data_IF_456116928765
#
_entry.id   IF_456116928765
#
_cell.length_a   1.000
_cell.length_b   1.000
_cell.length_c   1.000
_cell.angle_alpha   90.00
_cell.angle_beta   90.00
_cell.angle_gamma   90.00
#
_symmetry.space_group_name_H-M   'P 1'
#
loop_
_entity.id
_entity.type
_entity.pdbx_description
1 polymer ?
#
# COMPACT_ATOMS: atom_id res chain seq x y z
N UNK A 1 0.53 -1.60 -17.88
CA UNK A 1 1.83 -1.05 -17.66
C UNK A 1 1.75 -0.52 -16.39
N UNK A 2 2.63 -0.25 -15.10
CA UNK A 2 2.50 0.12 -13.76
C UNK A 2 1.56 -0.35 -12.43
N UNK A 3 1.61 -1.56 -12.15
CA UNK A 3 0.59 -2.03 -10.75
C UNK A 3 1.45 -1.19 -9.86
N UNK A 4 0.60 0.31 -9.64
CA UNK A 4 0.21 1.47 -8.09
C UNK A 4 -0.08 0.73 -7.28
N UNK A 5 -0.53 -0.63 -7.25
CA UNK A 5 -1.21 -1.12 -6.08
C UNK A 5 -0.28 -1.82 -4.95
N UNK A 6 -0.03 -2.10 -3.27
CA UNK A 6 0.52 -1.97 -2.37
C UNK A 6 -0.11 -2.63 -1.42
N UNK A 7 -0.01 -3.78 -1.21
CA UNK A 7 -0.81 -5.09 -0.23
C UNK A 7 -0.16 -4.87 0.81
N UNK A 8 -0.64 -5.53 2.29
CA UNK A 8 -0.15 -5.28 3.85
C UNK A 8 0.84 -6.24 3.75
N UNK A 9 0.99 -7.51 3.22
CA UNK A 9 2.37 -8.27 3.01
C UNK A 9 3.33 -7.58 2.14
N UNK A 10 3.00 -6.55 1.03
CA UNK A 10 4.03 -6.17 0.65
C UNK A 10 5.10 -5.37 1.53
N UNK A 11 3.97 -4.61 2.22
CA UNK A 11 4.62 -3.23 3.09
C UNK A 11 5.64 -4.16 4.46
N UNK A 12 5.53 -5.50 4.44
CA UNK A 12 5.94 -6.21 5.27
C UNK A 12 4.91 -6.48 6.70
N UNK A 13 3.79 -6.48 6.44
CA UNK A 13 2.95 -6.58 7.28
C UNK A 13 3.02 -5.62 8.47
N UNK A 14 3.20 -4.17 7.97
CA UNK A 14 3.66 -3.50 9.41
C UNK A 14 1.82 -2.98 10.29
N UNK A 15 2.50 -2.70 11.34
CA UNK A 15 1.35 -2.67 12.66
C UNK A 15 1.15 -1.24 12.94
N UNK A 16 2.17 -0.29 12.75
CA UNK A 16 2.04 1.23 13.28
C UNK A 16 2.43 2.38 12.02
N UNK A 17 1.31 2.98 12.26
CA UNK A 17 1.26 4.28 11.65
C UNK A 17 2.26 5.12 11.44
N UNK A 18 2.68 5.53 10.33
CA UNK A 18 4.08 6.28 9.91
C UNK A 18 4.91 6.18 8.56
N UNK A 19 5.92 7.18 8.63
CA UNK A 19 6.15 7.18 7.32
C UNK A 19 7.95 5.95 6.95
N UNK A 20 7.50 5.38 5.64
CA UNK A 20 8.68 4.41 6.14
C UNK A 20 9.33 4.78 4.81
N UNK A 21 10.81 4.88 4.68
CA UNK A 21 11.78 4.68 3.55
C UNK A 21 11.57 3.71 2.41
N UNK A 22 11.34 3.49 1.14
CA UNK A 22 11.17 2.74 0.36
C UNK A 22 11.57 2.77 -1.40
N UNK A 23 12.39 1.97 -1.74
CA UNK A 23 13.30 2.54 -3.26
C UNK A 23 12.37 3.04 -4.02
N UNK A 24 11.55 3.85 -3.30
CA UNK A 24 10.37 4.61 -4.80
C UNK A 24 10.47 5.75 -4.34
N UNK A 25 11.00 6.04 -2.84
CA UNK A 25 10.99 7.16 -2.18
C UNK A 25 9.91 6.55 -0.37
N UNK A 26 9.51 7.89 -0.17
CA UNK A 26 8.83 7.35 1.42
C UNK A 26 6.95 7.07 1.08
N UNK A 27 6.89 6.26 1.92
CA UNK A 27 5.46 6.16 2.33
C UNK A 27 4.56 5.94 3.64
N UNK A 28 3.47 6.72 3.35
CA UNK A 28 3.02 7.11 4.31
C UNK A 28 1.79 5.68 4.79
N UNK A 29 1.91 5.44 6.09
CA UNK A 29 0.57 4.68 5.81
C UNK A 29 -0.18 5.31 7.59
N UNK A 30 -1.31 5.47 7.14
CA UNK A 30 -1.76 6.26 8.63
C UNK A 30 -2.58 5.03 9.27
N UNK A 31 -3.18 5.59 10.31
CA UNK A 31 -3.89 4.48 11.49
C UNK A 31 -4.72 3.69 10.60
N UNK A 32 -5.60 5.00 9.51
CA UNK A 32 -7.21 4.32 8.69
C UNK A 32 -6.76 3.11 7.99
N UNK A 33 -5.49 3.33 7.17
CA UNK A 33 -5.24 2.28 6.54
C UNK A 33 -4.79 1.11 6.99
N UNK A 34 -4.03 1.25 8.32
CA UNK A 34 -3.48 -0.33 9.04
C UNK A 34 -4.95 -1.45 9.65
N UNK A 35 -6.19 -0.07 9.86
CA UNK A 35 -7.73 -0.48 10.29
C UNK A 35 -8.47 -1.49 8.96
N UNK A 36 -8.09 -0.76 8.11
CA UNK A 36 -8.86 -1.67 6.43
C UNK A 36 -7.64 -2.69 6.17
N UNK A 37 -6.47 -2.72 6.90
CA UNK A 37 -5.72 -3.95 6.54
C UNK A 37 -5.87 -5.03 7.28
N UNK A 38 -6.22 -4.64 8.92
CA UNK A 38 -6.58 -5.61 9.94
C UNK A 38 -8.24 -5.98 9.54
N UNK A 39 -9.04 -5.69 8.79
CA UNK A 39 -10.60 -5.87 8.23
C UNK A 39 -10.31 -6.85 6.81
N UNK A 40 -9.55 -6.35 6.16
CA UNK A 40 -9.20 -6.65 4.83
C UNK A 40 -7.34 -7.10 4.48
N UNK A 41 -6.97 -7.96 5.22
CA UNK A 41 -5.52 -8.59 4.35
C UNK A 41 -5.34 -8.64 3.32
N UNK A 42 -6.21 -9.09 2.27
CA UNK A 42 -5.68 -8.36 0.85
C UNK A 42 -6.51 -7.29 0.76
N UNK A 43 -6.76 -6.40 0.90
CA UNK A 43 -6.60 -4.80 0.41
C UNK A 43 -5.05 -4.49 -0.18
N UNK A 44 -5.36 -4.19 -1.28
CA UNK A 44 -4.35 -3.29 -2.00
C UNK A 44 -4.66 -2.01 -2.16
N UNK A 45 -3.87 -0.88 -1.25
CA UNK A 45 -3.66 0.22 -1.76
C UNK A 45 -3.79 0.86 -2.93
N UNK A 46 -3.97 1.65 -3.67
CA UNK A 46 -3.29 2.38 -4.71
C UNK A 46 -2.11 3.48 -4.11
N UNK A 47 -0.65 3.48 -4.75
CA UNK A 47 -0.12 4.79 -4.32
C UNK A 47 -0.47 6.08 -4.44
N UNK A 48 -0.72 6.73 -4.20
CA UNK A 48 -0.67 8.01 -4.63
C UNK A 48 0.37 9.49 -4.23
N UNK A 49 0.68 9.86 -5.39
CA UNK A 49 2.10 10.81 -4.83
C UNK A 49 0.70 12.10 -4.06
N UNK A 50 1.47 12.47 -3.04
CA UNK A 50 1.38 13.57 -2.81
C UNK A 50 1.96 15.23 -3.14
N UNK A 51 1.33 15.54 -3.13
CA UNK A 51 1.60 16.59 -3.86
C UNK A 51 2.18 17.90 -3.14
N UNK A 52 2.94 17.70 -2.04
CA UNK A 52 3.75 18.32 -1.26
C UNK A 52 4.81 19.06 -2.04
N UNK A 53 5.76 20.84 -1.64
CA UNK A 53 6.41 20.96 -1.91
C UNK A 53 7.72 19.51 -2.30
N UNK A 54 8.57 19.23 -3.58
CA UNK A 54 9.42 18.82 -3.55
C UNK A 54 10.68 19.47 -3.00
N UNK A 55 10.75 18.80 -1.63
CA UNK A 55 11.88 19.21 -1.15
C UNK A 55 12.94 18.19 -1.87
N UNK A 56 13.70 18.69 -2.41
CA UNK A 56 14.98 17.78 -3.39
C UNK A 56 15.77 16.86 -2.48
N UNK A 57 15.64 17.45 -1.75
CA UNK A 57 16.23 16.66 -0.44
C UNK A 57 16.02 15.00 0.45
N UNK A 58 14.75 15.62 0.27
CA UNK A 58 13.61 14.29 1.15
C UNK A 58 13.11 13.36 -0.11
N UNK A 59 12.83 13.11 -1.27
CA UNK A 59 12.25 12.53 -2.19
C UNK A 59 11.06 11.87 -2.48
N UNK A 60 10.28 12.04 -3.36
CA UNK A 60 9.01 11.38 -3.60
C UNK A 60 8.15 10.93 -2.47
N UNK A 61 7.11 11.86 -2.03
CA UNK A 61 6.12 11.28 -0.91
C UNK A 61 5.41 10.31 -1.72
N UNK A 62 4.74 9.82 -1.09
CA UNK A 62 3.71 8.40 -1.17
C UNK A 62 2.57 8.18 -0.13
N UNK A 63 1.57 8.09 -0.14
CA UNK A 63 0.87 7.82 0.83
C UNK A 63 -0.57 6.59 -0.11
N UNK A 64 -0.71 5.81 0.89
CA UNK A 64 -2.17 5.13 0.66
C UNK A 64 -3.15 5.59 0.13
N UNK A 65 -3.56 5.60 -0.84
CA UNK A 65 -5.26 5.88 -1.44
C UNK A 65 -6.31 5.34 -1.33
N UNK A 66 -7.08 5.22 -2.81
CA UNK A 66 -8.39 4.03 -2.52
C UNK A 66 -7.63 2.58 -2.85
N UNK A 67 -8.53 1.83 -1.53
CA UNK A 67 -7.99 0.33 -1.57
C UNK A 67 -8.98 -0.50 -2.56
N UNK A 68 -8.36 -1.20 -2.86
CA UNK A 68 -9.22 -2.52 -3.81
C UNK A 68 -9.22 -3.70 -3.00
N UNK A 69 -9.96 -4.05 -2.43
CA UNK A 69 -10.60 -5.25 -2.03
C UNK A 69 -10.69 -6.50 -2.90
N UNK A 70 -9.88 -6.40 -4.10
CA UNK A 70 -10.05 -7.82 -5.05
C UNK A 70 -10.56 -9.08 -4.16
N UNK A 71 -12.00 -9.54 -4.30
CA UNK A 71 -12.49 -10.87 -4.11
C UNK A 71 -11.23 -11.76 -4.33
N UNK A 72 -10.60 -12.23 -3.72
CA UNK A 72 -9.86 -13.41 -3.58
C UNK A 72 -9.44 -13.98 -5.29
N UNK A 73 -8.70 -14.00 -5.79
CA UNK A 73 -8.53 -14.98 -7.07
C UNK A 73 -8.91 -16.27 -6.89
N UNK A 74 -9.87 -16.56 -7.89
CA UNK A 74 -10.24 -17.98 -8.06
C UNK A 74 -9.10 -18.68 -7.35
N UNK A 75 -9.89 -19.86 -6.20
CA UNK A 75 -8.46 -20.78 -6.16
C UNK A 75 -8.11 -21.13 -7.15
N UNK A 76 -6.28 -21.96 -7.18
CA UNK A 76 -5.84 -22.74 -8.00
C UNK A 76 -6.48 -24.12 -8.17
N UNK A 77 -7.61 -23.91 -9.61
CA UNK A 77 -7.89 -24.86 -9.99
C UNK A 77 -7.57 -26.55 -9.50
N UNK A 78 -7.64 -27.17 -8.19
CA UNK A 78 -7.72 -28.43 -7.87
C UNK A 78 -8.18 -29.07 -8.87
N UNK A 79 -7.22 -29.78 -10.29
CA UNK A 79 -7.43 -30.70 -11.39
C UNK A 79 -7.67 -31.88 -10.38
N UNK A 80 -8.77 -32.69 -10.53
CA UNK A 80 -8.57 -33.81 -10.04
C UNK A 80 -8.15 -35.12 -10.98
#
# INVERSE_FOLDING_TARGET
MAVNKITWDRVGRVSEPGRYMYTFGWLTITAGDLEIWKLYPEAAFTLLAQPGEPDPSLGEEFHLGAFDVAPGAPPPFTAH
#
